data_IF_104719173325
#
_entry.id   IF_104719173325
#
_cell.length_a   1.000
_cell.length_b   1.000
_cell.length_c   1.000
_cell.angle_alpha   90.00
_cell.angle_beta   90.00
_cell.angle_gamma   90.00
#
_symmetry.space_group_name_H-M   'P 1'
#
loop_
_entity.id
_entity.type
_entity.pdbx_description
1 polymer ?
#
# COMPACT_ATOMS: atom_id res chain seq x y z
N UNK A 1 29.09 -41.86 11.11
CA UNK A 1 27.60 -41.92 10.04
C UNK A 1 26.36 -41.02 10.53
N UNK A 2 26.11 -39.91 10.25
CA UNK A 2 24.93 -39.74 10.73
C UNK A 2 24.55 -39.04 9.21
N UNK A 3 23.17 -39.90 8.81
CA UNK A 3 22.41 -39.40 8.01
C UNK A 3 21.99 -37.78 7.69
N UNK A 4 22.14 -37.33 7.04
CA UNK A 4 21.99 -36.14 6.81
C UNK A 4 20.59 -36.19 6.21
N UNK A 5 19.47 -35.96 6.92
CA UNK A 5 18.29 -35.87 6.79
C UNK A 5 17.56 -35.90 5.73
N UNK A 6 16.43 -36.04 5.42
CA UNK A 6 15.57 -35.17 4.03
C UNK A 6 14.96 -33.87 4.30
N UNK A 7 14.92 -33.29 5.30
CA UNK A 7 14.83 -32.20 5.45
C UNK A 7 15.70 -31.20 5.02
N UNK A 8 17.08 -31.62 4.97
CA UNK A 8 18.41 -30.82 4.61
C UNK A 8 18.20 -30.40 2.31
N UNK A 9 17.71 -31.65 2.31
CA UNK A 9 17.22 -31.55 0.10
C UNK A 9 16.14 -30.69 0.38
N UNK A 10 14.58 -31.15 1.19
CA UNK A 10 13.78 -30.11 0.72
C UNK A 10 13.98 -28.50 0.98
N UNK A 11 14.59 -27.95 1.93
CA UNK A 11 14.89 -26.60 1.82
C UNK A 11 15.44 -25.87 1.02
N UNK A 12 16.53 -26.44 0.31
CA UNK A 12 17.01 -26.12 -0.80
C UNK A 12 16.10 -26.08 -2.09
N UNK A 13 15.49 -27.03 -2.04
CA UNK A 13 13.54 -26.86 -3.46
C UNK A 13 13.37 -25.86 -3.39
N UNK A 14 12.82 -26.19 -1.79
CA UNK A 14 12.03 -24.43 -1.56
C UNK A 14 13.08 -23.42 -1.57
N UNK A 15 14.17 -22.97 -1.14
CA UNK A 15 14.34 -21.81 -1.54
C UNK A 15 14.85 -21.64 -3.15
N UNK A 16 14.99 -22.38 -4.13
CA UNK A 16 15.30 -22.35 -5.01
C UNK A 16 13.97 -21.70 -6.00
N UNK A 17 12.77 -22.76 -5.93
CA UNK A 17 11.19 -22.12 -6.00
C UNK A 17 11.27 -20.48 -5.37
N UNK A 18 11.46 -20.31 -3.93
CA UNK A 18 11.31 -19.00 -4.00
C UNK A 18 12.09 -17.97 -4.99
N UNK A 19 13.52 -18.46 -4.85
CA UNK A 19 14.05 -17.37 -5.87
C UNK A 19 13.63 -17.42 -7.17
N UNK A 20 13.20 -18.21 -7.61
CA UNK A 20 12.29 -18.28 -9.31
C UNK A 20 11.05 -17.72 -9.51
N UNK A 21 10.51 -17.90 -8.23
CA UNK A 21 8.81 -17.19 -8.19
C UNK A 21 8.80 -15.97 -7.14
N UNK A 22 9.58 -15.25 -6.29
CA UNK A 22 9.38 -14.32 -5.51
C UNK A 22 8.22 -13.85 -4.83
N UNK A 23 7.52 -13.14 -6.45
CA UNK A 23 6.03 -12.55 -5.94
C UNK A 23 5.08 -13.76 -5.77
N UNK A 24 5.53 -14.55 -6.60
CA UNK A 24 4.18 -15.77 -6.08
C UNK A 24 4.60 -16.51 -4.79
N UNK A 25 5.31 -16.75 -4.30
CA UNK A 25 6.25 -16.96 -2.94
C UNK A 25 5.03 -15.98 -2.08
N UNK A 26 5.60 -14.65 -1.74
CA UNK A 26 5.08 -13.27 -1.29
C UNK A 26 3.43 -13.92 -1.52
N UNK A 27 2.73 -13.71 -2.11
CA UNK A 27 1.13 -14.15 -2.57
C UNK A 27 0.72 -15.30 -2.05
N UNK A 28 1.56 -16.41 -2.17
CA UNK A 28 0.80 -17.77 -1.57
C UNK A 28 0.77 -17.37 0.04
N UNK A 29 1.88 -16.76 0.87
CA UNK A 29 2.20 -16.58 2.13
C UNK A 29 0.75 -15.52 2.51
N UNK A 30 0.96 -14.16 1.57
CA UNK A 30 -0.31 -13.62 2.03
C UNK A 30 -1.55 -14.21 2.10
N UNK A 31 -2.19 -14.99 1.16
CA UNK A 31 -3.22 -15.19 0.81
C UNK A 31 -3.50 -16.70 2.39
N UNK A 32 -2.41 -17.06 2.98
CA UNK A 32 -2.32 -18.47 3.64
C UNK A 32 -2.27 -18.01 5.11
N UNK A 33 -1.88 -16.69 5.32
CA UNK A 33 -1.50 -16.27 6.42
C UNK A 33 -2.43 -14.85 6.85
N UNK A 34 -2.11 -14.04 5.83
CA UNK A 34 -2.43 -12.43 6.04
C UNK A 34 -4.35 -12.50 5.70
N UNK A 35 -4.51 -13.35 4.77
CA UNK A 35 -6.27 -13.60 4.82
C UNK A 35 -6.64 -13.62 5.99
N UNK A 36 -6.75 -15.24 6.37
CA UNK A 36 -7.01 -16.10 7.34
C UNK A 36 -7.48 -14.75 8.74
N UNK A 37 -5.72 -14.19 9.13
CA UNK A 37 -6.01 -13.51 10.17
C UNK A 37 -6.97 -12.06 10.12
N UNK A 38 -7.32 -11.54 8.83
CA UNK A 38 -7.90 -10.73 8.64
C UNK A 38 -9.58 -10.66 8.23
N UNK A 39 -9.85 -12.13 8.15
CA UNK A 39 -11.35 -12.73 8.06
C UNK A 39 -11.25 -13.29 9.79
N UNK A 40 -10.80 -13.35 10.72
CA UNK A 40 -11.37 -13.41 12.09
C UNK A 40 -12.64 -12.80 12.64
N UNK A 41 -12.40 -11.61 12.67
CA UNK A 41 -13.64 -10.63 13.01
C UNK A 41 -14.75 -10.81 12.26
N UNK A 42 -15.13 -11.32 11.00
CA UNK A 42 -15.90 -11.50 10.11
C UNK A 42 -16.61 -12.94 10.74
N UNK A 43 -15.57 -14.05 10.86
CA UNK A 43 -16.00 -15.21 11.37
C UNK A 43 -16.56 -15.12 12.55
N UNK A 44 -15.82 -14.78 13.47
CA UNK A 44 -16.17 -14.63 14.58
C UNK A 44 -18.05 -14.37 14.56
N UNK A 45 -18.11 -12.70 13.99
CA UNK A 45 -19.56 -12.30 14.08
C UNK A 45 -20.67 -13.44 13.34
N UNK A 46 -20.11 -14.05 11.68
CA UNK A 46 -21.04 -14.42 11.76
C UNK A 46 -21.40 -16.10 12.63
N UNK A 47 -20.37 -16.72 12.34
CA UNK A 47 -20.63 -18.06 13.01
C UNK A 47 -20.33 -18.69 14.41
N UNK A 48 -20.08 -17.50 15.01
CA UNK A 48 -20.22 -17.18 16.55
C UNK A 48 -21.47 -16.43 17.63
N UNK A 49 -21.64 -15.25 16.62
CA UNK A 49 -21.99 -13.89 16.93
C UNK A 49 -21.63 -12.62 17.93
N UNK A 50 -19.87 -12.99 18.23
CA UNK A 50 -19.10 -12.19 18.60
C UNK A 50 -18.87 -11.06 18.09
N UNK A 51 -18.38 -10.16 18.47
CA UNK A 51 -18.12 -8.83 17.70
C UNK A 51 -16.81 -8.37 18.00
N UNK A 52 -15.83 -8.55 17.40
CA UNK A 52 -14.20 -8.15 17.79
C UNK A 52 -14.14 -7.40 16.87
N UNK A 53 -13.07 -6.32 17.45
CA UNK A 53 -12.34 -4.83 17.00
C UNK A 53 -11.60 -5.37 15.63
N UNK A 54 -11.72 -5.10 14.44
CA UNK A 54 -11.26 -5.07 13.33
C UNK A 54 -9.74 -4.57 13.44
N UNK A 55 -9.53 -3.70 13.71
CA UNK A 55 -7.94 -3.26 14.06
C UNK A 55 -7.27 -4.12 14.25
N UNK A 56 -6.53 -4.49 15.50
CA UNK A 56 -5.48 -5.62 16.07
C UNK A 56 -5.50 -6.36 14.64
N UNK A 57 -6.60 -7.44 14.25
CA UNK A 57 -6.10 -8.00 13.13
C UNK A 57 -6.06 -7.37 11.82
N UNK A 58 -6.49 -6.44 11.17
CA UNK A 58 -5.82 -5.48 10.43
C UNK A 58 -4.40 -5.74 10.58
N UNK A 59 -3.79 -4.81 11.69
CA UNK A 59 -2.62 -4.29 12.08
C UNK A 59 -1.40 -5.91 12.14
N UNK A 60 -1.95 -6.83 12.83
CA UNK A 60 -1.78 -8.22 12.88
C UNK A 60 -1.49 -8.94 11.23
N UNK A 61 -2.42 -8.96 10.62
CA UNK A 61 -2.11 -9.16 8.92
C UNK A 61 -1.23 -8.59 8.25
N UNK A 62 -1.21 -7.15 8.41
CA UNK A 62 0.13 -6.40 7.72
C UNK A 62 1.30 -6.71 8.28
N UNK A 63 1.47 -7.26 9.60
CA UNK A 63 2.93 -7.53 10.00
C UNK A 63 3.37 -8.61 9.76
N UNK A 64 2.49 -10.11 10.00
CA UNK A 64 2.19 -11.38 9.24
C UNK A 64 2.28 -11.56 7.88
N UNK A 65 1.37 -10.89 7.37
CA UNK A 65 0.73 -11.32 6.15
C UNK A 65 1.82 -10.47 5.37
N UNK A 66 1.99 -9.33 5.50
CA UNK A 66 2.44 -8.76 3.84
C UNK A 66 4.07 -8.31 4.62
N UNK A 67 4.37 -7.46 5.70
CA UNK A 67 5.83 -7.39 6.13
C UNK A 67 6.82 -8.50 5.89
N UNK A 68 6.31 -9.20 6.86
CA UNK A 68 6.91 -10.76 7.04
C UNK A 68 7.25 -11.20 5.61
N UNK A 69 6.75 -11.52 5.10
CA UNK A 69 7.14 -12.54 3.82
C UNK A 69 7.67 -11.44 2.87
N UNK A 70 7.41 -10.38 2.82
CA UNK A 70 8.09 -9.53 2.10
C UNK A 70 9.78 -9.22 2.82
N UNK A 71 9.77 -9.26 3.61
CA UNK A 71 11.21 -9.20 4.30
C UNK A 71 11.73 -10.72 3.84
N UNK A 72 11.13 -11.84 4.63
CA UNK A 72 11.72 -13.67 4.46
C UNK A 72 11.76 -13.42 2.86
N UNK A 73 11.14 -13.22 1.72
CA UNK A 73 11.48 -13.40 0.37
C UNK A 73 12.35 -12.58 0.25
N UNK A 74 13.03 -11.01 0.62
CA UNK A 74 14.06 -10.84 0.06
C UNK A 74 15.05 -11.03 0.69
N UNK A 75 14.70 -11.65 1.26
CA UNK A 75 16.57 -12.67 2.26
C UNK A 75 16.50 -13.43 1.40
N UNK A 76 15.50 -14.37 1.55
CA UNK A 76 15.90 -15.83 0.28
C UNK A 76 16.45 -15.05 -0.79
N UNK A 77 15.95 -14.53 -1.71
CA UNK A 77 16.36 -13.88 -2.76
C UNK A 77 17.86 -12.98 -3.27
N UNK A 78 18.01 -11.86 -2.50
CA UNK A 78 18.52 -11.11 -2.50
C UNK A 78 19.62 -10.87 -1.31
N UNK A 79 19.58 -11.91 0.15
CA UNK A 79 20.55 -12.16 1.12
C UNK A 79 20.19 -10.86 2.27
N UNK A 80 20.91 -10.71 2.51
CA UNK A 80 20.88 -9.50 3.76
C UNK A 80 21.39 -8.63 3.11
N UNK A 81 21.64 -8.48 2.25
CA UNK A 81 22.17 -7.00 1.31
C UNK A 81 20.81 -6.36 0.74
N UNK A 82 20.32 -7.39 0.20
CA UNK A 82 18.33 -6.81 -0.38
C UNK A 82 17.70 -6.34 1.22
N UNK A 83 17.52 -6.99 2.18
CA UNK A 83 17.07 -6.84 3.76
C UNK A 83 17.67 -5.36 4.32
N UNK A 84 18.84 -5.20 4.16
CA UNK A 84 19.42 -3.66 4.29
C UNK A 84 18.98 -2.88 3.38
N UNK A 85 19.06 -3.02 2.14
CA UNK A 85 18.53 -2.26 0.89
C UNK A 85 16.69 -1.92 1.19
N UNK A 86 16.48 -2.54 1.46
CA UNK A 86 14.78 -2.48 1.94
C UNK A 86 14.27 -1.39 2.83
N UNK A 87 15.28 -1.85 3.73
CA UNK A 87 15.29 -1.52 5.12
C UNK A 87 15.90 0.58 5.09
N UNK A 88 16.98 0.62 3.99
CA UNK A 88 17.44 1.91 3.96
C UNK A 88 16.54 2.73 3.10
N UNK A 89 15.71 2.34 2.28
CA UNK A 89 14.74 2.50 1.70
C UNK A 89 13.45 3.34 2.72
N UNK A 90 13.26 2.26 3.61
CA UNK A 90 12.21 2.71 4.89
C UNK A 90 12.46 4.00 5.61
N UNK A 91 14.02 4.34 5.64
CA UNK A 91 14.72 5.38 6.44
C UNK A 91 15.39 6.43 5.29
N UNK A 92 14.93 5.98 4.08
CA UNK A 92 15.19 7.43 3.28
C UNK A 92 14.14 8.47 3.90
N UNK A 93 14.59 9.87 4.74
CA UNK A 93 14.65 10.79 4.79
C UNK A 93 15.28 12.16 4.00
N UNK A 94 15.96 11.73 3.51
CA UNK A 94 16.44 12.82 3.08
C UNK A 94 16.16 13.25 1.32
N UNK A 95 14.61 13.86 1.76
CA UNK A 95 14.00 14.65 0.20
C UNK A 95 13.48 16.35 0.92
N UNK A 96 13.43 16.73 -0.13
CA UNK A 96 12.67 18.06 -0.02
C UNK A 96 11.88 18.20 0.77
N UNK A 97 11.53 19.49 1.66
CA UNK A 97 10.70 19.35 2.50
C UNK A 97 8.84 19.58 1.85
N UNK A 98 9.09 20.23 0.66
CA UNK A 98 7.96 19.60 -0.28
C UNK A 98 7.37 18.79 -0.62
N UNK A 99 7.93 17.51 -0.41
CA UNK A 99 7.88 16.34 -1.04
C UNK A 99 7.09 15.68 0.62
N UNK A 100 7.19 16.21 1.65
CA UNK A 100 6.46 15.67 2.98
C UNK A 100 5.81 16.46 2.93
N UNK A 101 5.54 18.03 2.48
CA UNK A 101 4.19 18.66 2.42
C UNK A 101 3.48 18.21 1.57
N UNK A 102 3.58 17.50 0.44
CA UNK A 102 2.88 17.19 -0.67
C UNK A 102 2.31 16.04 -0.29
N UNK A 103 3.14 14.55 0.41
CA UNK A 103 2.60 13.44 1.24
C UNK A 103 1.84 13.53 1.97
N UNK A 104 1.58 14.59 3.05
CA UNK A 104 0.57 14.80 3.99
C UNK A 104 -0.29 15.58 3.90
N UNK A 105 -0.49 16.25 2.46
CA UNK A 105 -2.00 17.57 2.37
C UNK A 105 -2.93 17.43 0.85
N UNK A 106 -2.03 16.68 0.44
CA UNK A 106 -2.67 16.40 -1.05
C UNK A 106 -3.83 15.69 -1.49
N UNK A 107 -4.20 14.64 -0.56
CA UNK A 107 -5.37 13.97 -0.31
C UNK A 107 -6.10 14.61 0.56
N UNK A 108 -5.67 15.01 1.38
CA UNK A 108 -6.51 15.78 2.36
C UNK A 108 -6.94 17.28 1.61
N UNK A 109 -6.29 17.98 1.06
CA UNK A 109 -6.48 19.03 0.65
C UNK A 109 -7.86 19.11 -0.93
N UNK A 110 -7.38 18.00 -1.39
CA UNK A 110 -8.26 17.55 -2.40
C UNK A 110 -9.49 17.21 -2.14
N UNK A 111 -9.69 16.53 -0.94
CA UNK A 111 -10.91 15.60 -0.56
C UNK A 111 -11.47 17.20 0.15
N UNK A 112 -10.82 18.01 0.88
CA UNK A 112 -11.82 19.55 0.95
C UNK A 112 -12.00 19.88 0.23
N UNK A 113 -11.54 20.41 -1.08
CA UNK A 113 -11.93 21.00 -2.08
C UNK A 113 -13.32 20.21 -2.35
N UNK A 114 -13.04 19.01 -2.94
CA UNK A 114 -14.51 18.06 -3.83
C UNK A 114 -15.58 18.42 -2.85
N UNK A 115 -15.35 18.12 -1.52
CA UNK A 115 -16.32 18.50 0.31
C UNK A 115 -16.73 19.84 0.12
N UNK A 116 -16.28 20.54 -0.40
CA UNK A 116 -16.45 21.94 -0.18
C UNK A 116 -17.45 21.85 -1.60
N UNK A 117 -17.03 21.42 -2.76
CA UNK A 117 -17.72 21.36 -3.67
C UNK A 117 -18.98 21.14 -3.99
N UNK A 118 -19.08 19.81 -3.16
CA UNK A 118 -20.59 18.98 -3.19
C UNK A 118 -21.21 18.61 -2.25
N UNK A 119 -20.46 19.40 -0.99
CA UNK A 119 -21.34 19.22 0.09
C UNK A 119 -21.89 20.30 0.51
N UNK A 120 -20.79 22.12 0.47
CA UNK A 120 -20.53 22.86 1.15
C UNK A 120 -19.37 23.39 1.60
N UNK A 121 -19.33 24.55 2.03
CA UNK A 121 -18.11 25.32 3.08
C UNK A 121 -18.35 24.24 4.18
N UNK A 122 -17.13 23.85 4.89
CA UNK A 122 -16.90 23.15 5.94
C UNK A 122 -17.20 24.46 7.43
N UNK A 123 -17.74 23.83 8.48
CA UNK A 123 -17.92 24.99 9.30
C UNK A 123 -16.53 25.80 9.87
N UNK A 124 -16.88 27.16 10.25
CA UNK A 124 -15.76 28.00 10.26
C UNK A 124 -15.31 28.08 11.69
N UNK A 125 -15.85 27.17 13.26
CA UNK A 125 -15.10 27.56 14.45
C UNK A 125 -14.30 27.14 14.43
N UNK A 126 -12.80 27.77 14.89
CA UNK A 126 -11.74 27.20 15.14
C UNK A 126 -11.54 25.95 15.93
N UNK A 127 -11.88 26.06 17.19
CA UNK A 127 -12.01 24.97 17.75
C UNK A 127 -12.23 23.06 16.87
N UNK A 128 -13.42 23.51 15.64
CA UNK A 128 -13.50 22.66 15.13
C UNK A 128 -12.16 22.10 13.67
N UNK A 129 -11.84 23.27 13.39
CA UNK A 129 -10.98 23.10 12.22
C UNK A 129 -9.32 22.91 12.72
N UNK A 130 -9.31 23.38 14.30
CA UNK A 130 -8.09 22.26 14.70
C UNK A 130 -8.28 21.04 14.70
N UNK A 131 -9.32 20.26 15.95
CA UNK A 131 -9.47 19.37 15.74
C UNK A 131 -9.75 18.14 14.99
N UNK A 132 -9.85 18.72 13.74
CA UNK A 132 -10.08 18.22 12.38
C UNK A 132 -8.75 17.94 12.10
N UNK A 133 -7.98 18.81 11.92
CA UNK A 133 -6.52 19.30 11.67
C UNK A 133 -5.38 18.44 12.77
N UNK A 134 -5.47 18.00 13.74
CA UNK A 134 -4.39 17.61 14.75
C UNK A 134 -5.30 16.70 15.19
N UNK A 135 -6.29 16.45 15.61
CA UNK A 135 -6.77 15.16 15.86
C UNK A 135 -7.40 14.08 14.71
N UNK A 136 -7.77 14.76 13.70
CA UNK A 136 -8.11 13.72 12.35
C UNK A 136 -7.33 13.74 11.04
N UNK A 137 -6.32 14.37 11.14
CA UNK A 137 -5.26 14.33 10.70
C UNK A 137 -4.19 14.29 10.95
N UNK A 138 -2.62 14.62 11.06
CA UNK A 138 -2.26 14.44 12.34
C UNK A 138 -1.78 13.38 12.64
N UNK A 139 -2.58 13.26 13.54
CA UNK A 139 -2.65 12.16 15.20
C UNK A 139 -3.21 10.82 14.10
N UNK A 140 -4.24 10.93 13.86
CA UNK A 140 -4.73 9.52 12.53
C UNK A 140 -3.39 8.90 11.45
N UNK A 141 -3.09 10.28 10.94
CA UNK A 141 -1.88 9.87 10.09
C UNK A 141 -0.58 9.28 10.87
N UNK A 142 -0.06 9.90 11.78
CA UNK A 142 0.72 9.07 12.56
C UNK A 142 0.37 7.58 13.40
N UNK A 143 -0.73 7.50 13.71
CA UNK A 143 -1.56 5.86 14.13
C UNK A 143 -1.54 5.10 12.89
N UNK A 144 -1.94 5.54 11.49
CA UNK A 144 -1.58 4.48 10.74
C UNK A 144 -0.66 4.47 9.94
N UNK A 145 0.01 5.42 10.11
CA UNK A 145 1.38 5.12 9.64
C UNK A 145 2.43 4.74 10.20
N UNK A 146 2.54 4.68 11.52
CA UNK A 146 2.95 3.53 12.69
C UNK A 146 2.79 2.04 12.73
N UNK A 147 1.72 1.66 12.57
CA UNK A 147 0.89 0.63 12.50
C UNK A 147 0.52 -0.27 11.27
N UNK A 148 0.19 0.35 10.34
CA UNK A 148 -0.41 -0.07 8.83
C UNK A 148 0.43 0.44 7.82
N UNK A 149 0.10 1.58 7.69
CA UNK A 149 0.32 2.28 5.74
C UNK A 149 1.70 1.99 5.22
N UNK A 150 2.75 2.70 6.42
CA UNK A 150 4.35 1.93 6.01
C UNK A 150 4.70 0.41 5.96
N UNK A 151 4.09 -0.25 6.59
CA UNK A 151 4.27 -1.65 6.75
C UNK A 151 3.83 -2.48 5.03
N UNK A 152 2.75 -1.69 4.67
CA UNK A 152 1.51 -2.25 3.64
C UNK A 152 2.83 -1.56 2.37
N UNK A 153 3.04 -0.52 2.69
CA UNK A 153 4.06 0.14 1.25
C UNK A 153 5.69 -0.36 1.28
N UNK A 154 5.86 -0.98 2.56
CA UNK A 154 7.45 -1.61 2.15
C UNK A 154 6.68 -3.55 1.50
N UNK A 155 5.40 -3.74 1.29
CA UNK A 155 5.05 -5.16 0.77
C UNK A 155 4.87 -4.70 -0.61
N UNK A 156 3.82 -3.52 -0.29
CA UNK A 156 3.27 -3.48 -1.94
C UNK A 156 4.28 -2.85 -2.89
N UNK A 157 4.46 -1.34 -2.67
CA UNK A 157 6.13 -0.46 -3.30
C UNK A 157 7.59 -1.31 -3.37
N UNK A 158 7.53 -1.53 -1.89
CA UNK A 158 8.87 -1.72 -1.97
C UNK A 158 9.30 -3.31 -2.40
N UNK A 159 8.37 -4.16 -2.42
CA UNK A 159 8.34 -5.39 -2.78
C UNK A 159 7.74 -5.51 -3.98
N UNK A 160 6.45 -5.57 -4.38
CA UNK A 160 5.62 -6.33 -5.01
C UNK A 160 5.93 -5.64 -6.64
N UNK A 161 5.55 -4.60 -6.07
CA UNK A 161 5.65 -3.02 -7.39
C UNK A 161 6.83 -3.15 -8.32
N UNK A 162 7.99 -3.01 -7.15
CA UNK A 162 9.26 -2.01 -7.80
C UNK A 162 9.40 -3.83 -8.70
N UNK A 163 9.27 -4.49 -8.38
CA UNK A 163 9.52 -6.52 -8.96
C UNK A 163 8.95 -5.75 -10.22
N UNK A 164 7.29 -5.99 -10.29
CA UNK A 164 7.29 -5.69 -11.43
C UNK A 164 7.29 -4.74 -12.25
N UNK A 165 7.20 -3.52 -11.91
CA UNK A 165 7.83 -2.14 -12.61
C UNK A 165 9.40 -2.26 -13.27
N UNK A 166 9.98 -3.20 -12.31
CA UNK A 166 11.60 -3.25 -13.28
C UNK A 166 11.04 -4.72 -14.58
N UNK A 167 10.21 -5.39 -14.76
CA UNK A 167 9.72 -6.33 -15.53
C UNK A 167 9.15 -5.72 -16.64
N UNK A 168 8.13 -4.72 -16.03
CA UNK A 168 6.52 -4.38 -16.98
C UNK A 168 6.47 -2.96 -17.25
N UNK A 169 6.98 -2.39 -16.50
CA UNK A 169 6.87 -0.78 -16.74
C UNK A 169 6.02 0.15 -15.25
N UNK A 170 6.20 0.76 -15.31
CA UNK A 170 5.67 1.86 -14.26
C UNK A 170 4.05 1.35 -14.03
N UNK A 171 3.35 1.90 -15.02
CA UNK A 171 1.99 1.79 -14.97
C UNK A 171 1.29 0.21 -15.41
N UNK A 172 2.04 -0.37 -15.84
CA UNK A 172 1.31 -2.00 -15.85
C UNK A 172 1.95 -2.40 -14.35
N UNK A 173 2.95 -2.60 -13.60
CA UNK A 173 3.03 -2.53 -12.28
C UNK A 173 2.33 -1.96 -11.79
N UNK A 174 1.81 -0.91 -11.53
CA UNK A 174 0.76 -0.05 -11.01
C UNK A 174 -0.35 -0.59 -11.08
N UNK A 175 -0.97 -1.18 -12.13
CA UNK A 175 -2.22 -1.43 -12.48
C UNK A 175 -2.58 -3.41 -11.78
N UNK A 176 -1.17 -4.20 -12.11
CA UNK A 176 -1.49 -5.53 -11.31
C UNK A 176 -1.15 -4.71 -9.88
N UNK A 177 -0.31 -4.14 -9.74
CA UNK A 177 -0.62 -3.91 -8.04
C UNK A 177 -1.45 -3.56 -7.75
N UNK A 178 -2.85 -2.62 -8.20
CA UNK A 178 -3.85 -2.29 -7.70
C UNK A 178 -4.83 -3.39 -6.98
N UNK A 179 -4.70 -4.42 -8.63
CA UNK A 179 -5.63 -5.69 -8.33
C UNK A 179 -5.04 -6.31 -7.21
N UNK A 180 -3.89 -7.00 -6.55
CA UNK A 180 -3.71 -7.07 -5.58
C UNK A 180 -3.93 -6.46 -4.30
N UNK A 181 -3.86 -5.04 -4.47
CA UNK A 181 -4.25 -4.47 -3.59
C UNK A 181 -5.49 -4.16 -3.13
N UNK A 182 -6.39 -4.43 -3.91
CA UNK A 182 -7.93 -4.23 -4.04
C UNK A 182 -8.25 -5.73 -3.07
N UNK A 183 -7.92 -6.98 -3.89
CA UNK A 183 -7.95 -8.06 -2.99
C UNK A 183 -7.16 -8.22 -1.84
N UNK A 184 -6.47 -7.19 -1.60
CA UNK A 184 -6.34 -7.23 0.52
C UNK A 184 -7.41 -6.90 1.04
N UNK A 185 -7.98 -6.27 0.43
CA UNK A 185 -9.44 -5.63 1.46
C UNK A 185 -10.99 -6.24 1.38
N UNK A 186 -10.57 -7.78 0.46
CA UNK A 186 -11.96 -8.57 0.52
C UNK A 186 -12.29 -9.22 2.28
N UNK A 187 -11.39 -9.23 3.09
CA UNK A 187 -12.03 -9.45 4.38
C UNK A 187 -13.06 -8.24 5.01
N UNK A 188 -12.62 -7.13 4.89
CA UNK A 188 -13.27 -6.10 4.78
C UNK A 188 -14.71 -5.20 4.25
N UNK A 189 -14.52 -5.93 3.34
CA UNK A 189 -15.88 -5.81 2.53
C UNK A 189 -16.54 -6.88 1.97
N UNK A 190 -16.68 -8.20 2.06
CA UNK A 190 -17.09 -9.15 2.29
C UNK A 190 -18.59 -9.51 2.89
N UNK A 191 -18.87 -8.28 4.00
CA UNK A 191 -20.31 -8.55 4.93
C UNK A 191 -21.27 -8.04 3.64
N UNK A 192 -20.89 -7.27 2.48
CA UNK A 192 -21.43 -6.44 1.65
C UNK A 192 -22.62 -7.32 0.35
N UNK A 193 -21.49 -8.74 0.90
CA UNK A 193 -22.82 -10.05 0.14
C UNK A 193 -22.53 -9.71 -1.30
N UNK A 194 -23.19 -10.57 -2.09
CA UNK A 194 -23.08 -10.17 -3.49
C UNK A 194 -22.52 -8.82 -4.28
N UNK A 195 -22.77 -7.74 -3.65
CA UNK A 195 -22.24 -6.49 -4.08
C UNK A 195 -20.99 -6.86 -4.24
N UNK A 196 -20.11 -7.16 -3.65
CA UNK A 196 -18.49 -7.17 -3.73
C UNK A 196 -18.23 -7.32 -5.09
N UNK A 197 -18.89 -8.45 -5.72
CA UNK A 197 -18.80 -8.87 -7.02
C UNK A 197 -18.60 -7.50 -8.07
N UNK A 198 -19.06 -6.15 -7.70
CA UNK A 198 -19.37 -4.97 -8.35
C UNK A 198 -18.23 -3.74 -7.66
N UNK A 199 -18.04 -4.23 -6.55
CA UNK A 199 -17.39 -3.69 -5.11
C UNK A 199 -15.70 -3.56 -5.73
N UNK A 200 -15.36 -4.99 -5.89
CA UNK A 200 -13.81 -5.45 -5.50
C UNK A 200 -13.28 -4.69 -7.12
N UNK A 201 -14.11 -4.73 -8.21
CA UNK A 201 -13.52 -4.31 -9.80
C UNK A 201 -13.29 -2.87 -9.40
N UNK A 202 -14.44 -2.39 -9.14
CA UNK A 202 -14.24 -1.06 -9.20
C UNK A 202 -13.56 -0.50 -8.38
N UNK A 203 -13.01 -1.24 -6.73
CA UNK A 203 -12.03 -0.78 -6.29
C UNK A 203 -10.41 -0.70 -6.96
N UNK A 204 -10.55 -2.17 -7.51
CA UNK A 204 -9.02 -2.27 -8.33
C UNK A 204 -9.28 -1.20 -8.93
N UNK A 205 -9.84 -0.62 -10.07
CA UNK A 205 -9.44 0.71 -11.19
C UNK A 205 -9.66 1.79 -10.48
N UNK A 206 -10.40 2.54 -9.21
CA UNK A 206 -9.76 3.45 -8.70
C UNK A 206 -8.45 3.01 -7.98
N UNK A 207 -8.32 2.20 -7.50
CA UNK A 207 -6.68 2.04 -6.81
C UNK A 207 -5.83 1.82 -8.39
N UNK A 208 -5.92 1.67 -9.36
CA UNK A 208 -4.59 2.11 -9.85
C UNK A 208 -4.19 3.81 -10.28
N UNK A 209 -4.93 5.03 -10.11
CA UNK A 209 -4.56 6.23 -9.99
C UNK A 209 -3.38 6.34 -8.73
N UNK A 210 -4.22 5.60 -7.73
CA UNK A 210 -3.52 5.72 -6.38
C UNK A 210 -2.38 4.99 -6.55
N UNK A 211 -2.10 3.88 -7.29
CA UNK A 211 -1.19 3.25 -7.45
C UNK A 211 0.07 3.82 -8.11
N UNK A 212 -0.38 4.56 -9.15
CA UNK A 212 0.38 5.52 -10.06
C UNK A 212 1.17 6.45 -9.09
N UNK A 213 0.31 7.40 -8.38
CA UNK A 213 0.81 8.67 -7.72
C UNK A 213 1.81 7.84 -6.21
N UNK A 214 1.35 6.80 -5.48
CA UNK A 214 2.64 6.45 -5.17
C UNK A 214 3.72 5.95 -5.96
N UNK A 215 3.78 5.46 -7.06
CA UNK A 215 4.81 4.79 -7.70
C UNK A 215 5.06 6.38 -8.11
N UNK A 216 4.87 7.46 -8.57
CA UNK A 216 5.77 8.52 -8.71
C UNK A 216 6.35 9.18 -7.73
N UNK A 217 5.90 9.26 -6.37
CA UNK A 217 6.46 9.57 -5.40
C UNK A 217 7.77 8.57 -5.31
N UNK A 218 7.59 7.45 -5.12
CA UNK A 218 8.50 6.21 -5.06
C UNK A 218 9.97 6.80 -5.56
N UNK A 219 9.36 6.54 -7.30
CA UNK A 219 10.15 6.57 -8.69
C UNK A 219 11.13 8.13 -7.79
N UNK A 220 10.48 9.30 -7.69
CA UNK A 220 11.45 10.75 -7.57
C UNK A 220 12.29 10.61 -6.20
N UNK A 221 12.03 9.74 -5.12
CA UNK A 221 12.59 10.23 -4.01
C UNK A 221 13.24 8.80 -3.20
N UNK A 222 13.13 7.53 -3.93
CA UNK A 222 13.26 6.04 -3.45
C UNK A 222 12.68 6.15 -1.67
N UNK A 223 12.09 6.67 -1.34
CA UNK A 223 11.60 6.84 0.35
C UNK A 223 10.04 6.26 0.08
N UNK A 224 10.69 5.18 0.84
CA UNK A 224 9.53 4.11 1.16
C UNK A 224 8.48 5.15 2.44
N UNK A 225 8.78 5.90 3.15
CA UNK A 225 8.39 6.54 4.05
C UNK A 225 7.62 7.73 3.85
N UNK A 226 7.68 8.42 2.63
CA UNK A 226 7.23 9.27 1.73
C UNK A 226 5.60 8.45 1.31
N UNK A 227 6.04 7.14 0.71
CA UNK A 227 4.76 6.75 -0.20
C UNK A 227 4.09 6.30 1.37
N UNK A 228 4.33 5.17 2.79
CA UNK A 228 3.81 5.33 3.43
C UNK A 228 3.06 6.49 4.44
N UNK A 229 3.62 7.63 4.44
CA UNK A 229 3.17 8.70 4.83
C UNK A 229 1.71 9.46 4.01
N UNK A 230 2.08 9.15 2.64
CA UNK A 230 0.78 9.77 1.52
C UNK A 230 -0.40 8.68 2.18
N UNK A 231 0.05 7.55 1.71
CA UNK A 231 -1.12 6.39 2.24
C UNK A 231 -2.21 6.44 3.59
N UNK A 232 -1.47 6.81 4.32
CA UNK A 232 -1.70 7.19 5.65
C UNK A 232 -2.43 8.86 6.21
N UNK A 233 -1.86 9.45 5.43
CA UNK A 233 -2.63 10.63 5.32
C UNK A 233 -4.32 10.66 4.08
N UNK A 234 -3.77 9.31 3.31
CA UNK A 234 -5.04 9.36 2.52
C UNK A 234 -6.33 8.91 3.13
N UNK A 235 -6.13 7.60 3.83
CA UNK A 235 -6.71 6.82 5.33
C UNK A 235 -7.41 7.76 6.48
N UNK A 236 -6.49 8.48 7.01
CA UNK A 236 -6.76 9.82 7.71
C UNK A 236 -7.85 10.98 7.27
N UNK A 237 -7.79 10.93 5.98
CA UNK A 237 -8.88 11.78 5.41
C UNK A 237 -10.42 11.24 5.35
N UNK A 238 -10.21 10.09 5.35
CA UNK A 238 -11.53 9.42 5.21
C UNK A 238 -12.60 9.33 6.93
N UNK A 239 -13.48 8.67 6.74
CA UNK A 239 -14.46 8.40 7.98
C UNK A 239 -14.00 7.06 8.34
N UNK A 240 -13.91 6.79 9.67
CA UNK A 240 -13.97 5.39 10.00
C UNK A 240 -12.58 4.58 9.40
N UNK A 241 -12.59 3.54 10.46
CA UNK A 241 -11.65 2.37 10.38
C UNK A 241 -11.24 2.44 11.89
N UNK A 242 -10.70 3.22 12.12
CA UNK A 242 -10.13 3.41 13.48
C UNK A 242 -10.35 4.73 14.58
N UNK A 243 -11.27 5.81 13.74
CA UNK A 243 -11.38 7.01 14.18
C UNK A 243 -11.84 7.61 13.68
N UNK A 244 -12.89 9.04 13.94
CA UNK A 244 -13.22 10.43 13.12
C UNK A 244 -11.71 10.78 11.82
N UNK A 245 -11.48 10.70 11.12
CA UNK A 245 -10.75 11.37 9.99
C UNK A 245 -11.17 12.82 9.96
N UNK A 246 -10.22 13.25 9.32
CA UNK A 246 -10.36 14.75 8.67
C UNK A 246 -11.36 15.72 8.25
N UNK A 247 -11.91 14.70 7.52
CA UNK A 247 -13.72 15.43 6.83
C UNK A 247 -14.33 14.90 7.79
N UNK A 248 -14.62 13.74 8.59
CA UNK A 248 -15.27 13.20 9.20
C UNK A 248 -15.65 14.60 10.33
N UNK A 249 -14.71 15.14 10.69
CA UNK A 249 -14.52 16.16 12.05
C UNK A 249 -14.93 17.82 11.46
N UNK A 250 -15.14 17.61 9.71
CA UNK A 250 -15.91 18.67 9.39
C UNK A 250 -16.86 19.02 8.91
N UNK A 251 -17.40 17.64 8.42
CA UNK A 251 -19.03 17.29 8.01
C UNK A 251 -19.55 16.15 8.51
N UNK A 252 -20.75 16.34 9.36
CA UNK A 252 -21.57 15.81 10.00
C UNK A 252 -22.83 14.51 8.68
N UNK A 253 -21.87 14.35 7.72
CA UNK A 253 -23.03 13.41 6.37
C UNK A 253 -21.81 12.06 6.16
N UNK A 254 -22.88 11.06 5.63
CA UNK A 254 -22.52 9.89 4.76
C UNK A 254 -21.43 10.77 3.49
N UNK A 255 -21.81 11.54 2.72
CA UNK A 255 -21.74 12.15 1.51
C UNK A 255 -19.74 12.20 1.44
N UNK A 256 -19.19 12.70 2.46
CA UNK A 256 -17.98 12.54 2.30
C UNK A 256 -17.04 11.11 2.16
N UNK A 257 -17.65 10.05 2.26
CA UNK A 257 -17.45 8.64 2.60
C UNK A 257 -15.87 8.49 1.44
N UNK A 258 -16.87 8.85 0.23
CA UNK A 258 -15.86 8.23 -1.05
C UNK A 258 -14.94 9.53 -1.60
N UNK A 259 -14.92 10.77 -0.86
CA UNK A 259 -14.00 11.90 -0.89
C UNK A 259 -12.74 11.26 -1.39
N UNK A 260 -11.87 10.77 -0.25
CA UNK A 260 -10.46 10.57 -0.01
C UNK A 260 -10.03 9.82 -1.51
N UNK A 261 -11.38 8.72 -1.77
CA UNK A 261 -10.87 7.60 -3.23
C UNK A 261 -11.07 8.57 -3.92
N UNK A 262 -12.01 9.23 -4.16
CA UNK A 262 -12.53 10.48 -5.46
C UNK A 262 -11.07 11.88 -5.62
N UNK A 263 -10.43 11.65 -4.36
CA UNK A 263 -9.25 12.43 -4.09
C UNK A 263 -7.87 11.98 -4.90
N UNK A 264 -7.59 10.70 -4.52
CA UNK A 264 -6.67 9.96 -4.84
C UNK A 264 -6.94 9.22 -6.36
N UNK A 265 -8.12 9.24 -6.82
CA UNK A 265 -8.20 9.06 -8.51
C UNK A 265 -8.13 10.58 -9.14
N UNK A 266 -8.55 11.83 -8.60
CA UNK A 266 -8.47 12.76 -9.36
C UNK A 266 -6.78 13.14 -9.31
N UNK A 267 -6.09 13.01 -7.88
CA UNK A 267 -4.42 13.23 -8.31
C UNK A 267 -3.41 12.43 -9.18
N UNK A 268 -3.93 11.05 -8.61
CA UNK A 268 -2.96 10.04 -9.49
C UNK A 268 -3.48 10.41 -10.99
N UNK A 269 -4.66 10.68 -11.69
CA UNK A 269 -4.69 10.40 -12.94
C UNK A 269 -3.96 11.67 -13.61
N UNK A 270 -4.07 13.02 -12.41
CA UNK A 270 -3.19 14.11 -13.12
C UNK A 270 -1.77 13.82 -12.97
N UNK A 271 -1.08 12.96 -12.41
CA UNK A 271 0.34 12.89 -12.22
C UNK A 271 0.41 11.67 -13.72
N UNK A 272 -0.64 10.33 -13.49
CA UNK A 272 -0.70 9.95 -14.75
C UNK A 272 -0.35 10.71 -16.38
N UNK A 273 -1.21 11.05 -16.82
CA UNK A 273 -1.83 11.88 -17.44
C UNK A 273 0.12 13.19 -17.95
N UNK A 274 -0.09 13.51 -16.91
CA UNK A 274 1.47 14.87 -16.69
C UNK A 274 2.71 13.93 -17.23
N UNK A 275 2.92 12.63 -16.35
CA UNK A 275 4.02 11.95 -16.66
C UNK A 275 3.93 10.89 -17.70
N UNK A 276 2.84 11.07 -18.67
CA UNK A 276 2.77 10.48 -19.78
C UNK A 276 2.96 8.72 -19.28
N UNK A 277 2.17 8.40 -18.13
CA UNK A 277 2.38 7.21 -17.71
C UNK A 277 3.75 6.53 -17.29
N UNK A 278 4.75 7.19 -17.32
CA UNK A 278 5.93 7.26 -17.18
C UNK A 278 6.31 7.49 -15.78
N UNK A 279 5.25 7.58 -14.68
CA UNK A 279 5.29 7.93 -13.47
C UNK A 279 6.90 8.12 -13.05
N UNK A 280 8.05 9.32 -13.40
CA UNK A 280 9.28 9.30 -12.82
C UNK A 280 10.24 8.46 -13.19
N UNK A 281 9.78 6.89 -13.71
CA UNK A 281 10.85 5.91 -13.64
C UNK A 281 11.79 6.23 -14.45
N UNK A 282 12.97 5.70 -14.53
CA UNK A 282 13.99 6.15 -15.85
C UNK A 282 13.49 5.43 -16.48
N UNK A 283 14.10 5.89 -17.64
CA UNK A 283 13.89 5.12 -19.21
C UNK A 283 14.34 3.87 -19.24
N UNK A 284 14.01 2.92 -19.93
CA UNK A 284 14.50 1.52 -20.04
C UNK A 284 16.07 1.50 -20.37
N UNK A 285 16.70 2.58 -21.38
CA UNK A 285 17.50 2.15 -21.63
C UNK A 285 18.64 2.73 -20.75
N UNK A 286 18.53 3.44 -19.41
CA UNK A 286 18.95 4.00 -18.04
C UNK A 286 19.17 2.99 -17.55
N UNK A 287 18.20 1.69 -17.11
CA UNK A 287 18.10 0.23 -17.05
C UNK A 287 18.77 -0.85 -17.02
N UNK A 288 18.93 -0.45 -18.34
CA UNK A 288 19.76 -1.73 -19.07
C UNK A 288 21.68 -1.74 -19.13
N UNK A 289 21.80 0.00 -18.77
CA UNK A 289 22.87 0.24 -18.65
C UNK A 289 23.23 0.09 -17.15
N UNK A 290 22.50 0.22 -16.17
CA UNK A 290 22.94 -0.33 -15.19
C UNK A 290 22.58 -1.78 -14.14
N UNK A 291 22.20 -2.41 -15.13
CA UNK A 291 21.93 -4.17 -15.00
C UNK A 291 23.13 -4.57 -14.77
N UNK A 292 24.85 -3.85 -15.52
CA UNK A 292 25.73 -4.51 -16.12
C UNK A 292 25.94 -5.05 -17.09
N UNK A 293 26.98 -5.49 -17.46
CA UNK A 293 26.58 -6.54 -19.10
C UNK A 293 26.51 -8.09 -18.48
N UNK A 294 26.60 -8.43 -16.98
CA UNK A 294 26.52 -9.86 -16.84
C UNK A 294 25.15 -10.18 -17.26
N UNK A 295 24.07 -9.65 -17.38
CA UNK A 295 23.01 -10.47 -18.09
C UNK A 295 22.58 -10.55 -19.75
N UNK A 296 24.36 -10.53 -19.86
CA UNK A 296 23.82 -10.51 -21.95
C UNK A 296 24.30 -11.29 -22.03
N UNK A 297 25.04 -13.07 -21.49
CA UNK A 297 25.47 -13.70 -22.48
C UNK A 297 26.05 -15.21 -21.34
N UNK A 298 24.30 -15.92 -21.86
CA UNK A 298 24.54 -17.01 -21.83
C UNK A 298 23.63 -17.77 -23.32
N UNK A 299 24.05 -17.96 -24.64
CA UNK A 299 23.66 -18.65 -25.67
C UNK A 299 23.33 -20.01 -25.02
N UNK A 300 22.29 -20.42 -25.32
CA UNK A 300 21.79 -21.52 -25.61
C UNK A 300 22.00 -22.85 -24.22
#
# INVERSE_FOLDING_TARGET
>A
MTAAGPLRRDRGKLANWVRAHPIGAFLIWFFVVGWPIAFVPGVAKSALGVELPLEPFIIAATWLGLLLPAVAVTWTVDGVAGVRELGRRVLTVRAAVGWYVLALLVVPLVGLLLATILVGPPPAAFPTLVSAFVGGLLVQTAIGFLTVNLWEEVAWMGFVQARLQARHGAILAAAITAVLFALQHVPVVIDNGPAILIILPIFALVAVPFRGLVAWIYNRTGSLLLVGLLHAAGDATARGGYNDGFLARLYDTSDINLLPQLAELVVGIAIIAATRARLGAPARAARAAQAGPDLAGSPT
#
